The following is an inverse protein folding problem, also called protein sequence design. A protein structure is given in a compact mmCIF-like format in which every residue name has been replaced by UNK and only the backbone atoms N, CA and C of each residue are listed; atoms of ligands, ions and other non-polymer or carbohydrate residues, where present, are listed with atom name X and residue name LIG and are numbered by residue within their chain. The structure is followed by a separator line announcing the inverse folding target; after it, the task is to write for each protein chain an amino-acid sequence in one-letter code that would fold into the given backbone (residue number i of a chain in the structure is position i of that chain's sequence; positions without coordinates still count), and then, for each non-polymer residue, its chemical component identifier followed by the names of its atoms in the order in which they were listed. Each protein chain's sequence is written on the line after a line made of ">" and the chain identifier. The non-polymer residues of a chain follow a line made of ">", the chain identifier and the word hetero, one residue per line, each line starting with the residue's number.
data_IF_969146666566
#
_entry.id   IF_969146666566
#
_cell.length_a   1.000
_cell.length_b   1.000
_cell.length_c   1.000
_cell.angle_alpha   90.00
_cell.angle_beta   90.00
_cell.angle_gamma   90.00
#
_symmetry.space_group_name_H-M   'P 1'
#
loop_
_entity.id
_entity.type
_entity.pdbx_description
1 polymer ?
#
# COMPACT_ATOMS: atom_id res chain seq x y z
N UNK A 1 -0.43 67.99 3.80
CA UNK A 1 -1.63 67.99 2.93
C UNK A 1 -1.44 66.32 2.95
N UNK A 2 -2.26 65.49 4.41
CA UNK A 2 -3.81 65.18 4.19
C UNK A 2 -4.00 65.27 5.90
N UNK A 3 -4.78 65.51 5.80
CA UNK A 3 -5.82 65.87 7.50
C UNK A 3 -7.05 65.08 7.43
N UNK A 4 -7.07 64.72 9.21
CA UNK A 4 -8.27 64.42 9.63
C UNK A 4 -8.31 63.79 10.65
N UNK A 5 -8.26 64.56 11.86
CA UNK A 5 -9.48 65.15 12.84
C UNK A 5 -10.56 64.39 13.15
N UNK A 6 -10.65 64.48 14.79
CA UNK A 6 -11.98 64.75 15.74
C UNK A 6 -12.68 62.76 15.63
N UNK A 7 -12.33 62.22 16.84
CA UNK A 7 -13.47 63.13 17.97
C UNK A 7 -14.64 63.07 17.93
N UNK A 8 -15.96 62.10 18.71
CA UNK A 8 -16.53 62.10 19.55
C UNK A 8 -17.45 61.50 19.98
N UNK A 9 -17.76 61.38 21.32
CA UNK A 9 -18.86 59.85 21.54
C UNK A 9 -20.13 59.80 20.67
N UNK A 10 -20.75 58.84 20.38
CA UNK A 10 -22.16 58.94 20.75
C UNK A 10 -22.52 57.76 21.51
N UNK A 11 -23.94 58.21 22.87
CA UNK A 11 -23.68 57.60 23.96
C UNK A 11 -24.99 56.26 23.82
N UNK A 12 -25.08 55.38 24.32
CA UNK A 12 -26.20 53.95 24.57
C UNK A 12 -28.11 54.33 24.25
N UNK A 13 -28.48 53.03 23.62
CA UNK A 13 -29.64 52.65 24.31
C UNK A 13 -28.82 51.04 24.47
N UNK A 14 -29.42 50.28 25.59
CA UNK A 14 -29.42 49.49 26.14
C UNK A 14 -30.94 48.77 25.78
N UNK A 15 -31.49 47.72 25.85
CA UNK A 15 -32.85 47.26 25.97
C UNK A 15 -32.03 45.61 26.63
N UNK A 16 -31.54 46.00 27.79
CA UNK A 16 -31.45 44.57 28.64
C UNK A 16 -32.90 43.59 28.46
N UNK A 17 -32.74 42.50 28.31
CA UNK A 17 -33.66 41.28 29.13
C UNK A 17 -32.52 39.94 29.25
N UNK A 18 -31.58 40.31 29.84
CA UNK A 18 -31.60 39.58 31.48
C UNK A 18 -31.61 37.84 31.08
N UNK A 19 -30.59 37.48 30.94
CA UNK A 19 -30.84 35.83 31.55
C UNK A 19 -29.61 35.52 32.86
N UNK A 20 -29.85 35.29 34.03
CA UNK A 20 -29.17 35.43 35.22
C UNK A 20 -28.29 34.83 35.06
N UNK A 21 -27.14 35.36 35.65
CA UNK A 21 -26.01 34.83 36.19
C UNK A 21 -25.81 33.81 36.97
N UNK A 22 -25.35 32.77 36.65
CA UNK A 22 -24.69 31.43 37.87
C UNK A 22 -23.20 31.73 37.22
N UNK A 23 -21.89 32.24 38.13
CA UNK A 23 -20.85 31.48 37.43
C UNK A 23 -20.93 30.21 37.69
N UNK A 24 -19.67 29.44 36.59
CA UNK A 24 -18.35 28.59 37.50
C UNK A 24 -17.90 28.04 35.97
N UNK A 25 -16.59 28.95 36.10
CA UNK A 25 -16.24 27.69 34.58
C UNK A 25 -14.42 27.07 35.12
N UNK A 26 -15.13 26.23 34.66
CA UNK A 26 -13.86 25.39 35.03
C UNK A 26 -13.94 23.75 34.34
N UNK A 27 -13.53 23.38 33.53
CA UNK A 27 -13.35 22.13 32.57
C UNK A 27 -13.84 20.63 33.19
N UNK A 28 -14.67 20.32 32.65
CA UNK A 28 -14.85 18.83 32.27
C UNK A 28 -16.24 18.69 31.16
N UNK A 29 -15.54 18.57 29.78
CA UNK A 29 -16.22 17.50 28.97
C UNK A 29 -16.04 16.16 29.37
N UNK A 30 -17.02 15.95 30.20
CA UNK A 30 -17.56 14.65 30.84
C UNK A 30 -18.38 13.10 28.99
N UNK A 31 -17.17 13.21 28.56
CA UNK A 31 -17.37 11.58 27.97
C UNK A 31 -18.83 11.13 27.48
N UNK A 32 -18.70 11.07 25.92
CA UNK A 32 -20.00 10.99 25.07
C UNK A 32 -19.39 9.77 24.90
N UNK A 33 -19.79 9.02 25.95
CA UNK A 33 -19.68 7.24 25.49
C UNK A 33 -21.02 6.76 25.00
N UNK A 34 -20.74 6.97 23.48
CA UNK A 34 -20.88 5.59 23.27
C UNK A 34 -20.78 5.75 21.66
N UNK A 35 -19.48 5.57 20.97
CA UNK A 35 -19.53 5.69 19.74
C UNK A 35 -20.02 3.72 19.90
N UNK A 36 -21.05 3.37 18.73
CA UNK A 36 -21.14 2.35 18.63
C UNK A 36 -19.77 1.01 18.17
N UNK A 37 -19.65 0.15 19.57
CA UNK A 37 -19.12 -1.35 19.04
C UNK A 37 -19.47 -1.88 18.09
N UNK A 38 -19.95 -1.27 17.06
CA UNK A 38 -20.03 -1.95 15.39
C UNK A 38 -18.96 -1.66 14.45
N UNK A 39 -18.04 -0.94 14.98
CA UNK A 39 -17.08 -1.08 14.23
C UNK A 39 -15.81 -2.19 14.15
N UNK A 40 -16.35 -3.46 14.34
CA UNK A 40 -15.62 -4.27 14.65
C UNK A 40 -15.42 -5.25 13.61
N UNK A 41 -16.02 -5.10 12.12
CA UNK A 41 -16.23 -5.39 11.35
C UNK A 41 -15.80 -4.70 9.94
N UNK A 42 -14.99 -3.65 10.48
CA UNK A 42 -14.17 -3.18 9.12
C UNK A 42 -12.80 -3.42 9.56
N UNK A 43 -12.25 -4.78 9.05
CA UNK A 43 -10.93 -4.74 8.62
C UNK A 43 -11.03 -3.95 7.66
N UNK A 44 -10.39 -2.67 7.92
CA UNK A 44 -10.22 -1.95 6.87
C UNK A 44 -9.37 -2.98 6.16
N UNK A 45 -10.01 -3.17 4.74
CA UNK A 45 -8.64 -3.62 3.71
C UNK A 45 -8.20 -2.39 3.52
N UNK A 46 -7.07 -2.27 4.28
CA UNK A 46 -5.87 -1.68 4.32
C UNK A 46 -5.79 -2.23 2.72
N UNK A 47 -5.34 -1.49 1.98
CA UNK A 47 -5.07 -1.16 0.62
C UNK A 47 -3.90 -1.71 0.84
N UNK A 48 -3.82 -3.27 1.14
CA UNK A 48 -2.79 -3.87 1.00
C UNK A 48 -1.78 -3.17 -0.06
N UNK A 49 -0.75 -2.15 -0.12
CA UNK A 49 -0.07 -1.51 -0.76
C UNK A 49 1.01 -2.59 -1.69
N UNK A 50 0.45 -2.68 -2.63
CA UNK A 50 0.78 -4.42 -3.75
C UNK A 50 2.62 -3.42 -3.79
N UNK A 51 3.22 -4.03 -3.51
CA UNK A 51 4.13 -3.94 -3.51
C UNK A 51 5.18 -5.05 -4.80
N UNK A 52 6.70 -4.15 -5.09
CA UNK A 52 7.30 -5.00 -6.33
C UNK A 52 7.73 -5.42 -5.88
N UNK A 53 8.72 -6.86 -6.78
CA UNK A 53 9.77 -7.60 -6.02
C UNK A 53 11.00 -7.36 -6.95
N UNK A 54 12.16 -7.47 -7.26
CA UNK A 54 12.61 -8.13 -8.33
C UNK A 54 13.16 -9.13 -8.12
N UNK A 55 12.89 -10.06 -9.17
CA UNK A 55 13.45 -11.81 -9.47
C UNK A 55 14.81 -11.27 -10.29
N UNK A 56 15.72 -12.05 -10.33
CA UNK A 56 16.42 -12.60 -10.41
C UNK A 56 17.52 -13.74 -10.87
N UNK A 57 18.03 -14.26 -11.89
CA UNK A 57 18.65 -15.77 -12.43
C UNK A 57 20.01 -15.64 -13.19
N UNK A 58 20.61 -16.62 -13.40
CA UNK A 58 21.92 -16.32 -13.94
C UNK A 58 21.38 -17.15 -15.61
N UNK A 59 22.37 -16.32 -16.43
CA UNK A 59 22.30 -16.72 -17.68
C UNK A 59 22.81 -18.15 -17.88
N UNK A 60 21.74 -18.70 -18.91
CA UNK A 60 21.82 -19.97 -19.32
C UNK A 60 23.07 -19.69 -21.00
N UNK A 61 24.05 -20.59 -21.52
CA UNK A 61 24.08 -20.87 -22.36
C UNK A 61 23.42 -21.73 -23.63
N UNK A 62 23.52 -21.19 -24.99
CA UNK A 62 22.34 -21.28 -25.91
C UNK A 62 20.93 -21.26 -25.40
N UNK A 63 20.42 -20.16 -24.78
CA UNK A 63 19.67 -19.87 -24.59
C UNK A 63 18.72 -19.04 -25.65
N UNK A 64 17.61 -18.78 -26.54
CA UNK A 64 16.53 -18.47 -26.86
C UNK A 64 15.98 -17.21 -26.29
N UNK A 65 15.49 -17.82 -24.87
CA UNK A 65 13.96 -17.04 -24.43
C UNK A 65 14.11 -18.16 -22.74
N UNK A 66 13.46 -17.37 -21.91
CA UNK A 66 13.26 -17.59 -20.58
C UNK A 66 11.84 -17.40 -21.09
N UNK A 67 10.73 -18.12 -20.19
CA UNK A 67 9.23 -18.01 -19.85
C UNK A 67 9.20 -18.17 -18.58
N UNK A 68 9.06 -17.15 -17.99
CA UNK A 68 8.09 -16.78 -16.41
C UNK A 68 7.07 -17.42 -15.81
N UNK A 69 6.36 -16.94 -15.20
CA UNK A 69 5.40 -16.81 -14.29
C UNK A 69 5.39 -17.16 -12.55
N UNK A 70 4.50 -15.93 -11.96
CA UNK A 70 4.35 -15.61 -10.75
C UNK A 70 2.39 -15.97 -10.43
N UNK A 71 2.61 -16.57 -9.33
CA UNK A 71 1.51 -17.16 -9.14
C UNK A 71 0.90 -17.49 -7.68
N UNK A 72 -0.37 -16.52 -7.32
CA UNK A 72 -0.68 -16.59 -5.80
C UNK A 72 -1.39 -17.57 -5.26
N UNK A 73 -0.20 -18.01 -4.56
CA UNK A 73 -1.02 -19.59 -4.17
C UNK A 73 -2.03 -19.82 -2.97
N UNK A 74 -2.47 -18.32 -2.09
CA UNK A 74 -3.04 -18.79 -1.52
C UNK A 74 -4.64 -18.53 -1.71
N UNK A 75 -4.76 -17.73 -3.02
CA UNK A 75 -5.88 -17.06 -3.17
C UNK A 75 -5.88 -17.55 -5.23
N UNK A 76 -4.92 -18.28 -5.27
CA UNK A 76 -5.19 -19.18 -6.76
C UNK A 76 -5.25 -18.52 -7.94
N UNK A 77 -4.62 -17.02 -8.19
CA UNK A 77 -4.64 -16.70 -9.72
C UNK A 77 -3.43 -16.40 -10.05
N UNK A 78 -3.03 -16.32 -11.29
CA UNK A 78 -2.00 -15.88 -11.94
C UNK A 78 -1.12 -13.96 -11.86
N UNK A 79 -0.58 -13.88 -11.65
CA UNK A 79 0.08 -12.54 -11.39
C UNK A 79 0.38 -12.33 -12.20
N UNK A 80 1.67 -12.98 -13.45
CA UNK A 80 2.01 -12.31 -14.07
C UNK A 80 2.65 -13.52 -14.93
N UNK A 81 2.29 -13.98 -16.47
CA UNK A 81 3.30 -14.90 -17.26
C UNK A 81 3.81 -13.81 -18.03
N UNK A 82 5.32 -14.49 -18.86
CA UNK A 82 5.24 -14.30 -20.55
C UNK A 82 6.51 -14.33 -20.58
N UNK A 83 7.34 -14.04 -21.83
CA UNK A 83 8.62 -14.44 -22.46
C UNK A 83 9.53 -13.23 -22.18
N UNK A 84 11.15 -13.96 -21.86
CA UNK A 84 12.05 -12.37 -22.29
C UNK A 84 13.05 -13.02 -22.17
N UNK A 85 14.07 -12.33 -22.80
CA UNK A 85 15.94 -12.83 -22.70
C UNK A 85 16.06 -11.91 -21.59
N UNK A 86 16.12 -11.44 -20.67
CA UNK A 86 16.57 -10.83 -19.91
C UNK A 86 16.81 -11.82 -18.49
N UNK A 87 17.52 -11.71 -17.73
CA UNK A 87 18.06 -12.43 -16.12
C UNK A 87 17.33 -11.87 -15.51
N UNK A 88 16.47 -10.70 -15.53
CA UNK A 88 15.94 -10.20 -14.05
C UNK A 88 14.19 -9.83 -14.95
N UNK A 89 13.28 -9.77 -13.81
CA UNK A 89 11.90 -9.52 -13.73
C UNK A 89 11.69 -8.40 -12.59
N UNK A 90 11.03 -7.06 -12.44
CA UNK A 90 10.29 -6.87 -11.54
C UNK A 90 8.98 -7.04 -12.08
N UNK A 91 8.20 -7.52 -10.61
CA UNK A 91 6.94 -8.52 -10.81
C UNK A 91 6.36 -6.93 -9.64
N UNK A 92 5.13 -6.39 -9.69
CA UNK A 92 4.15 -6.17 -8.85
C UNK A 92 3.09 -6.23 -8.63
N UNK A 93 2.41 -6.50 -8.07
CA UNK A 93 1.51 -7.22 -7.32
C UNK A 93 1.42 -8.04 -5.99
N UNK A 94 2.45 -8.39 -4.94
CA UNK A 94 2.59 -8.86 -3.95
C UNK A 94 1.65 -8.30 -2.90
N UNK A 95 1.19 -9.02 -2.25
CA UNK A 95 0.42 -8.57 -1.11
C UNK A 95 1.01 -9.29 -0.25
N UNK A 96 1.57 -8.46 1.03
CA UNK A 96 1.88 -9.39 2.84
C UNK A 96 1.44 -10.17 3.31
N UNK A 97 1.93 -11.25 3.55
CA UNK A 97 1.25 -12.51 4.26
C UNK A 97 0.99 -13.62 3.22
N UNK A 98 0.47 -13.03 1.17
CA UNK A 98 0.31 -14.29 1.11
C UNK A 98 1.73 -15.15 0.20
N UNK A 99 0.93 -16.27 0.02
CA UNK A 99 2.02 -17.16 -0.51
C UNK A 99 2.24 -17.12 -1.98
N UNK A 100 3.11 -17.07 -2.47
CA UNK A 100 3.56 -16.74 -3.86
C UNK A 100 4.89 -18.04 -4.14
N UNK A 101 4.16 -18.31 -5.96
CA UNK A 101 5.26 -18.97 -6.26
C UNK A 101 5.94 -18.43 -8.12
N UNK A 102 7.04 -17.78 -7.81
CA UNK A 102 7.71 -17.48 -9.15
C UNK A 102 8.74 -18.55 -9.83
N UNK A 103 8.28 -18.89 -10.94
CA UNK A 103 8.97 -19.85 -11.77
C UNK A 103 9.78 -19.17 -12.97
N UNK A 104 10.62 -19.78 -13.60
CA UNK A 104 11.35 -19.43 -14.70
C UNK A 104 12.11 -20.68 -15.23
N UNK A 105 11.63 -20.62 -16.64
CA UNK A 105 12.02 -21.99 -17.56
C UNK A 105 12.99 -21.22 -18.47
N UNK A 106 14.22 -21.83 -18.69
CA UNK A 106 14.74 -21.36 -20.17
C UNK A 106 14.52 -22.59 -21.07
N UNK A 107 14.52 -21.76 -22.81
CA UNK A 107 14.21 -22.87 -23.78
C UNK A 107 15.62 -22.33 -24.68
N UNK A 108 16.04 -23.36 -25.67
CA UNK A 108 16.69 -23.14 -26.32
C UNK A 108 16.20 -22.65 -27.48
N UNK A 109 16.69 -22.52 -28.85
CA UNK A 109 16.30 -22.35 -30.28
C UNK A 109 15.15 -23.50 -30.82
N UNK A 110 15.39 -24.35 -30.25
CA UNK A 110 14.59 -25.58 -30.65
C UNK A 110 13.33 -25.93 -29.55
N UNK A 111 13.37 -24.99 -29.02
CA UNK A 111 12.04 -24.95 -27.65
C UNK A 111 11.85 -25.97 -26.75
N UNK A 112 13.95 -26.76 -26.20
CA UNK A 112 14.08 -27.51 -25.35
C UNK A 112 14.24 -26.64 -24.21
N UNK A 113 13.82 -27.52 -22.72
CA UNK A 113 14.20 -27.14 -21.82
C UNK A 113 15.47 -27.22 -21.32
N UNK A 114 16.60 -26.35 -21.12
CA UNK A 114 17.86 -25.85 -20.85
C UNK A 114 18.04 -25.61 -19.53
N UNK A 115 17.24 -25.23 -18.54
CA UNK A 115 16.93 -24.86 -17.40
C UNK A 115 16.05 -24.81 -16.50
N UNK A 116 15.67 -24.89 -15.37
CA UNK A 116 14.70 -23.97 -14.69
C UNK A 116 14.93 -24.34 -12.98
N UNK A 117 13.71 -23.47 -12.74
CA UNK A 117 14.10 -23.44 -11.29
C UNK A 117 12.81 -22.33 -10.80
N UNK A 118 12.64 -22.43 -9.61
CA UNK A 118 11.30 -21.29 -8.63
C UNK A 118 11.73 -20.73 -7.63
N UNK A 119 11.17 -20.06 -7.10
CA UNK A 119 11.42 -19.53 -5.43
C UNK A 119 9.48 -19.42 -5.19
N UNK A 120 9.76 -19.64 -3.68
CA UNK A 120 8.32 -20.03 -2.89
C UNK A 120 8.31 -19.62 -1.75
N UNK A 121 7.74 -18.29 -1.67
CA UNK A 121 7.89 -17.35 -0.38
C UNK A 121 6.70 -16.72 0.06
N UNK A 122 6.32 -16.20 1.45
CA UNK A 122 5.05 -15.53 1.52
C UNK A 122 6.15 -14.29 1.71
N UNK A 123 5.33 -13.33 1.00
CA UNK A 123 5.48 -12.05 0.94
C UNK A 123 5.42 -10.87 2.17
N UNK A 124 6.71 -10.32 1.91
CA UNK A 124 6.80 -9.41 3.09
C UNK A 124 6.83 -7.96 2.58
N UNK A 125 7.07 -6.78 2.86
CA UNK A 125 7.26 -5.63 2.59
C UNK A 125 8.31 -5.43 2.57
N UNK A 126 9.12 -6.19 3.70
CA UNK A 126 10.85 -5.63 3.44
C UNK A 126 11.02 -6.47 2.41
N UNK A 127 10.63 -7.24 1.76
CA UNK A 127 11.30 -8.18 0.58
C UNK A 127 11.33 -7.76 -0.74
N UNK A 128 12.49 -7.55 -0.98
CA UNK A 128 12.58 -6.32 -2.35
C UNK A 128 13.32 -7.23 -3.70
N UNK A 129 13.88 -8.34 -3.13
CA UNK A 129 14.50 -9.61 -4.49
C UNK A 129 14.52 -10.74 -3.99
N UNK A 130 14.52 -11.36 -4.95
CA UNK A 130 14.69 -13.25 -5.09
C UNK A 130 16.29 -12.88 -6.12
N UNK A 131 16.65 -14.28 -5.92
CA UNK A 131 17.45 -15.07 -6.76
C UNK A 131 16.90 -16.38 -6.95
N UNK A 132 16.81 -16.52 -8.88
CA UNK A 132 16.57 -17.89 -8.86
C UNK A 132 17.31 -18.57 -9.28
N UNK A 133 17.52 -20.18 -8.62
CA UNK A 133 18.84 -20.92 -9.17
C UNK A 133 17.82 -21.91 -10.22
N UNK A 134 18.77 -21.46 -11.58
CA UNK A 134 18.03 -22.45 -12.59
C UNK A 134 18.77 -23.74 -12.43
N UNK A 135 18.23 -24.87 -12.56
CA UNK A 135 19.25 -26.25 -12.44
C UNK A 135 19.77 -26.75 -14.16
#
# INVERSE_FOLDING_TARGET
>A
MKKLIASTFATCLLFASAVPAFAQDNNQAASSTVASVVAANQVSNAQLAAFSINFSWRSVPNLYRYDFSAINLTDNYTIEFGTQTATSRNITGFVPGKTYRVAVTAYDANFNNIGSGYVQFVASSSTTSYYINLN
#
